data_IF_150622874641
#
_entry.id   IF_150622874641
#
_cell.length_a   1.000
_cell.length_b   1.000
_cell.length_c   1.000
_cell.angle_alpha   90.00
_cell.angle_beta   90.00
_cell.angle_gamma   90.00
#
_symmetry.space_group_name_H-M   'P 1'
#
loop_
_entity.id
_entity.type
_entity.pdbx_description
1 polymer ?
#
# COMPACT_ATOMS: atom_id res chain seq x y z
N UNK A 1 -51.20 77.20 -22.80
CA UNK A 1 -50.25 77.22 -22.66
C UNK A 1 -49.24 76.26 -21.43
N UNK A 2 -48.36 75.63 -22.14
CA UNK A 2 -47.60 74.95 -21.06
C UNK A 2 -48.43 73.96 -20.00
N UNK A 3 -48.06 72.63 -19.74
CA UNK A 3 -46.57 71.54 -20.43
C UNK A 3 -46.79 69.98 -20.22
N UNK A 4 -46.71 69.26 -20.54
CA UNK A 4 -45.84 68.06 -20.18
C UNK A 4 -46.17 67.35 -18.74
N UNK A 5 -46.70 65.93 -18.74
CA UNK A 5 -45.52 64.72 -18.11
C UNK A 5 -46.47 63.50 -18.23
N UNK A 6 -46.01 62.24 -18.54
CA UNK A 6 -46.34 60.97 -18.48
C UNK A 6 -45.83 60.32 -17.40
N UNK A 7 -46.78 59.29 -16.87
CA UNK A 7 -46.15 58.54 -15.80
C UNK A 7 -46.11 57.13 -16.44
N UNK A 8 -44.29 56.89 -16.35
CA UNK A 8 -44.09 55.56 -16.78
C UNK A 8 -44.24 54.04 -15.98
N UNK A 9 -44.65 53.20 -16.35
CA UNK A 9 -45.26 52.08 -15.30
C UNK A 9 -44.00 51.24 -15.24
N UNK A 10 -43.44 51.18 -14.28
CA UNK A 10 -42.15 50.41 -14.03
C UNK A 10 -42.62 48.97 -13.23
N UNK A 11 -42.25 48.28 -13.80
CA UNK A 11 -42.71 46.79 -13.76
C UNK A 11 -41.31 46.84 -12.64
N UNK A 12 -41.30 46.10 -11.44
CA UNK A 12 -40.11 45.71 -10.75
C UNK A 12 -40.36 44.06 -11.02
N UNK A 13 -39.39 43.83 -12.18
CA UNK A 13 -38.57 42.25 -12.17
C UNK A 13 -38.19 41.78 -10.80
N UNK A 14 -38.36 40.93 -10.10
CA UNK A 14 -37.69 40.27 -9.05
C UNK A 14 -37.15 39.51 -9.19
N UNK A 15 -35.60 39.58 -9.64
CA UNK A 15 -34.67 38.68 -9.82
C UNK A 15 -34.30 38.16 -8.95
N UNK A 16 -34.70 36.64 -8.55
CA UNK A 16 -34.44 35.51 -7.81
C UNK A 16 -32.92 35.41 -8.29
N UNK A 17 -31.88 35.73 -7.76
CA UNK A 17 -30.48 35.25 -8.18
C UNK A 17 -30.81 33.43 -7.32
N UNK A 18 -30.94 32.77 -8.30
CA UNK A 18 -30.97 31.46 -7.64
C UNK A 18 -29.41 31.13 -7.23
N UNK A 19 -28.80 31.75 -6.17
CA UNK A 19 -27.62 30.56 -5.27
C UNK A 19 -27.98 29.09 -5.58
N UNK A 20 -27.30 28.87 -6.83
CA UNK A 20 -26.62 27.28 -6.66
C UNK A 20 -25.83 26.89 -5.99
N UNK A 21 -26.20 26.81 -4.40
CA UNK A 21 -25.28 26.65 -3.56
C UNK A 21 -24.30 25.55 -4.21
N UNK A 22 -23.29 25.27 -4.66
CA UNK A 22 -21.54 24.80 -4.86
C UNK A 22 -21.85 24.17 -3.69
N UNK A 23 -21.99 22.65 -3.50
CA UNK A 23 -21.64 21.98 -2.59
C UNK A 23 -19.71 21.66 -3.15
N UNK A 24 -18.95 22.46 -1.74
CA UNK A 24 -17.99 22.18 -2.19
C UNK A 24 -17.76 20.37 -2.26
N UNK A 25 -16.44 20.13 -3.22
CA UNK A 25 -16.32 18.64 -3.25
C UNK A 25 -15.30 18.24 -1.15
N UNK A 26 -15.55 17.46 -1.14
CA UNK A 26 -14.98 16.59 0.05
C UNK A 26 -13.38 16.01 -0.73
N UNK A 27 -12.86 16.75 -0.41
CA UNK A 27 -10.96 16.60 -0.30
C UNK A 27 -11.01 15.33 0.35
N UNK A 28 -9.91 14.00 0.06
CA UNK A 28 -9.55 13.17 0.97
C UNK A 28 -8.24 13.06 0.34
N UNK A 29 -7.31 12.87 0.99
CA UNK A 29 -5.65 12.48 0.54
C UNK A 29 -5.61 10.85 1.31
N UNK A 30 -5.18 9.97 0.66
CA UNK A 30 -4.82 8.59 0.37
C UNK A 30 -3.24 8.10 0.40
N UNK A 31 -2.80 8.45 1.21
CA UNK A 31 -1.06 8.10 1.67
C UNK A 31 -1.08 6.31 1.36
N UNK A 32 -0.75 5.76 0.09
CA UNK A 32 -0.75 4.31 -0.32
C UNK A 32 0.80 3.98 0.15
N UNK A 33 1.20 3.33 -1.05
CA UNK A 33 2.79 3.11 -1.00
C UNK A 33 3.28 3.47 -2.27
N UNK A 34 4.04 2.66 -2.67
CA UNK A 34 5.10 3.20 -4.20
C UNK A 34 3.98 2.64 -5.32
N UNK A 35 3.97 3.80 -6.24
CA UNK A 35 3.64 3.97 -7.54
C UNK A 35 3.53 2.05 -8.53
N UNK A 36 4.49 1.71 -8.29
CA UNK A 36 4.63 0.60 -8.92
C UNK A 36 4.25 -0.89 -8.20
N UNK A 37 3.32 -0.41 -6.69
CA UNK A 37 3.18 -1.66 -6.11
C UNK A 37 1.71 -2.13 -6.10
N UNK A 38 1.00 -3.04 -6.05
CA UNK A 38 -0.25 -3.45 -6.02
C UNK A 38 -1.21 -2.09 -5.32
N UNK A 39 -0.86 -1.84 -3.93
CA UNK A 39 -1.43 -1.08 -2.95
C UNK A 39 -1.62 0.40 -3.81
N UNK A 40 -0.63 0.84 -4.18
CA UNK A 40 -0.82 1.97 -5.02
C UNK A 40 -2.12 2.37 -6.25
N UNK A 41 -1.98 0.92 -6.99
CA UNK A 41 -2.95 0.71 -7.87
C UNK A 41 -4.21 0.37 -7.48
N UNK A 42 -4.43 -0.21 -6.46
CA UNK A 42 -5.55 -0.86 -5.47
C UNK A 42 -6.15 0.68 -5.14
N UNK A 43 -5.29 1.62 -4.25
CA UNK A 43 -5.61 3.00 -4.03
C UNK A 43 -5.93 3.64 -4.91
N UNK A 44 -5.55 3.88 -6.04
CA UNK A 44 -5.75 4.64 -7.26
C UNK A 44 -7.44 3.91 -7.75
N UNK A 45 -7.52 2.40 -7.76
CA UNK A 45 -9.41 2.24 -7.97
C UNK A 45 -10.22 2.60 -6.66
N UNK A 46 -9.58 2.85 -5.50
CA UNK A 46 -10.39 3.19 -4.86
C UNK A 46 -10.94 4.43 -4.60
N UNK A 47 -9.71 5.39 -5.29
CA UNK A 47 -9.99 6.60 -5.65
C UNK A 47 -11.51 6.86 -6.80
N UNK A 48 -10.73 6.02 -8.20
CA UNK A 48 -12.15 5.85 -8.79
C UNK A 48 -13.37 5.45 -8.25
N UNK A 49 -13.39 4.56 -7.54
CA UNK A 49 -14.73 3.83 -7.12
C UNK A 49 -15.46 5.15 -6.66
N UNK A 50 -14.71 5.97 -5.27
CA UNK A 50 -15.13 6.89 -4.60
C UNK A 50 -15.90 8.15 -5.25
N UNK A 51 -15.03 8.75 -6.46
CA UNK A 51 -15.91 9.49 -6.75
C UNK A 51 -16.79 9.24 -7.88
N UNK A 52 -17.16 8.05 -8.31
CA UNK A 52 -18.03 7.28 -9.07
C UNK A 52 -19.58 7.63 -7.92
N UNK A 53 -19.30 6.48 -7.02
CA UNK A 53 -20.16 6.01 -5.84
C UNK A 53 -20.63 7.76 -5.24
N UNK A 54 -19.79 8.65 -5.07
CA UNK A 54 -20.20 9.72 -4.45
C UNK A 54 -20.81 11.11 -5.79
N UNK A 55 -20.91 10.82 -6.54
CA UNK A 55 -21.83 11.60 -7.93
C UNK A 55 -20.72 12.59 -8.24
N UNK A 56 -19.45 12.37 -7.82
CA UNK A 56 -17.82 13.15 -7.98
C UNK A 56 -18.10 14.56 -7.00
N UNK A 57 -18.99 14.15 -5.72
CA UNK A 57 -18.57 14.43 -4.51
C UNK A 57 -17.54 15.00 -3.82
N UNK A 58 -16.68 13.28 -3.55
CA UNK A 58 -15.63 12.86 -3.10
C UNK A 58 -14.87 12.72 -3.75
N UNK A 59 -13.66 13.21 -3.63
CA UNK A 59 -12.18 14.12 -4.53
C UNK A 59 -11.28 12.83 -4.04
N UNK A 60 -10.86 11.73 -4.03
CA UNK A 60 -9.26 11.44 -3.59
C UNK A 60 -8.11 11.55 -4.04
N UNK A 61 -7.24 12.08 -3.47
CA UNK A 61 -6.11 12.54 -3.91
C UNK A 61 -4.63 11.12 -3.59
N UNK A 62 -4.26 10.44 -4.69
CA UNK A 62 -3.65 9.34 -4.10
C UNK A 62 -1.85 9.53 -3.96
N UNK A 63 -1.47 9.78 -2.57
CA UNK A 63 -0.36 10.04 -2.71
C UNK A 63 0.86 8.69 -2.14
N UNK A 64 2.05 8.66 -2.98
CA UNK A 64 2.76 7.84 -3.16
C UNK A 64 3.35 7.76 -1.80
N UNK A 65 4.28 6.93 -1.05
CA UNK A 65 4.80 6.63 0.11
C UNK A 65 6.04 5.97 0.12
N UNK A 66 7.58 5.81 0.93
CA UNK A 66 8.09 5.43 1.00
C UNK A 66 7.93 3.83 1.99
N UNK A 67 6.66 4.11 2.60
CA UNK A 67 6.67 2.84 3.54
C UNK A 67 5.27 2.98 4.76
N UNK A 68 5.35 2.07 5.18
CA UNK A 68 3.95 1.80 6.21
C UNK A 68 4.37 3.03 7.61
N UNK A 69 6.00 2.76 7.86
CA UNK A 69 6.30 3.45 9.18
C UNK A 69 5.85 4.79 8.68
N UNK A 70 6.57 5.86 7.59
CA UNK A 70 6.09 6.86 7.34
C UNK A 70 4.62 7.29 7.33
N UNK A 71 3.73 6.28 6.94
CA UNK A 71 2.15 6.51 7.12
C UNK A 71 2.20 6.45 8.29
N UNK A 72 2.28 5.94 9.54
CA UNK A 72 2.02 6.23 10.78
C UNK A 72 2.68 7.26 11.14
N UNK A 73 3.48 8.21 10.94
CA UNK A 73 4.56 8.88 11.35
C UNK A 73 3.77 10.26 10.81
N UNK A 74 3.15 10.19 9.69
CA UNK A 74 2.65 11.28 8.80
C UNK A 74 1.36 11.23 9.68
N UNK A 75 0.63 10.44 10.09
CA UNK A 75 -0.92 10.58 10.85
C UNK A 75 -0.50 11.67 11.99
N UNK A 76 0.15 11.63 12.58
CA UNK A 76 0.61 12.50 13.73
C UNK A 76 0.70 14.31 13.19
N UNK A 77 1.26 14.38 12.14
CA UNK A 77 0.83 16.43 11.84
C UNK A 77 0.11 16.43 10.67
N UNK A 78 -0.52 15.11 9.52
CA UNK A 78 -1.39 15.48 8.45
C UNK A 78 -2.88 16.13 9.41
N UNK A 79 -3.53 16.75 8.97
CA UNK A 79 -4.97 17.45 9.47
C UNK A 79 -5.85 16.96 8.47
N UNK A 80 -7.28 17.27 8.64
CA UNK A 80 -8.77 16.87 7.96
C UNK A 80 -8.38 15.61 7.14
N UNK A 81 -9.31 15.37 6.21
CA UNK A 81 -9.66 13.99 5.50
C UNK A 81 -8.55 13.31 4.78
N UNK A 82 -7.67 12.72 5.76
CA UNK A 82 -6.29 11.90 5.59
C UNK A 82 -6.77 9.69 5.99
N UNK A 83 -6.68 9.09 4.51
CA UNK A 83 -6.28 7.89 4.97
C UNK A 83 -5.13 7.53 4.31
N UNK A 84 -4.49 6.39 5.61
CA UNK A 84 -3.44 5.82 5.39
C UNK A 84 -3.48 4.45 5.17
N UNK A 85 -2.85 3.73 4.86
CA UNK A 85 -2.41 1.92 4.92
C UNK A 85 -1.00 1.68 5.59
N UNK A 86 -1.52 0.85 7.04
CA UNK A 86 -0.33 0.31 7.53
C UNK A 86 -0.90 -1.10 8.13
N UNK A 87 -0.04 -2.13 7.83
CA UNK A 87 -0.40 -3.28 9.24
C UNK A 87 -0.76 -2.47 10.32
N UNK A 88 -1.85 -3.10 11.58
CA UNK A 88 -2.31 -2.99 12.51
C UNK A 88 -1.14 -2.91 13.90
N UNK A 89 -0.05 -3.38 13.76
CA UNK A 89 1.15 -3.37 14.68
C UNK A 89 1.86 -2.65 14.39
N UNK A 90 1.86 -1.33 13.69
CA UNK A 90 2.80 -0.37 13.41
C UNK A 90 1.93 0.96 13.65
N UNK A 91 0.67 0.54 14.49
CA UNK A 91 -0.08 1.90 14.73
C UNK A 91 0.01 2.09 16.30
N UNK A 92 -0.10 -0.06 16.96
CA UNK A 92 0.39 -0.10 18.21
C UNK A 92 1.48 0.41 19.00
N UNK A 93 2.65 -0.23 17.87
CA UNK A 93 3.75 0.31 18.35
C UNK A 93 4.47 1.78 18.41
N UNK A 94 3.22 2.35 17.61
CA UNK A 94 3.45 3.76 17.77
C UNK A 94 2.85 4.50 18.92
N UNK A 95 1.54 4.40 19.27
CA UNK A 95 0.76 4.67 20.22
C UNK A 95 1.65 4.11 21.89
N UNK A 96 2.53 2.89 21.75
CA UNK A 96 3.09 2.53 22.81
C UNK A 96 4.45 3.19 22.68
N UNK A 97 4.95 4.23 21.91
CA UNK A 97 6.23 4.57 21.72
C UNK A 97 6.97 3.48 21.47
N UNK A 98 7.09 2.42 21.46
CA UNK A 98 8.10 0.81 20.66
C UNK A 98 8.51 0.66 19.86
N UNK A 99 10.16 0.32 19.91
CA UNK A 99 10.61 -0.20 17.98
C UNK A 99 10.57 1.27 17.74
N UNK A 100 10.66 1.21 16.23
CA UNK A 100 11.06 2.71 15.40
C UNK A 100 10.53 3.39 15.55
N UNK A 101 9.22 3.43 16.42
CA UNK A 101 9.04 4.46 17.37
C UNK A 101 9.35 5.72 18.90
N UNK A 102 10.19 4.53 19.08
CA UNK A 102 10.69 4.54 20.52
C UNK A 102 11.07 5.99 20.94
N UNK A 103 11.96 6.72 20.05
CA UNK A 103 12.21 8.38 20.01
C UNK A 103 11.58 9.14 19.27
N UNK A 104 10.39 8.81 18.90
CA UNK A 104 9.50 9.50 18.22
C UNK A 104 7.92 10.00 18.74
N UNK A 105 7.49 9.66 20.05
CA UNK A 105 6.43 9.57 21.16
C UNK A 105 5.73 10.60 20.29
N UNK A 106 4.46 10.68 19.88
CA UNK A 106 2.81 11.43 19.38
C UNK A 106 2.56 11.44 20.80
N UNK A 107 1.63 12.53 21.15
CA UNK A 107 -0.18 11.56 22.20
C UNK A 107 -1.16 11.88 20.49
N UNK A 108 -0.70 12.65 19.18
CA UNK A 108 -1.48 12.73 18.17
C UNK A 108 -1.44 11.18 17.65
N UNK A 109 -0.36 10.00 18.21
CA UNK A 109 -1.03 8.45 17.36
C UNK A 109 -1.99 7.93 18.00
N UNK A 110 -2.34 8.42 19.39
CA UNK A 110 -3.60 8.24 20.02
C UNK A 110 -5.31 8.59 19.30
N UNK A 111 -4.81 9.47 18.49
CA UNK A 111 -5.86 9.53 17.39
C UNK A 111 -6.04 8.85 15.84
N UNK A 112 -5.54 7.84 15.98
CA UNK A 112 -6.10 7.29 14.65
C UNK A 112 -6.85 5.92 14.81
N UNK A 113 -7.53 6.27 13.55
CA UNK A 113 -8.72 4.70 13.63
C UNK A 113 -8.77 4.16 12.80
N UNK A 114 -9.14 2.92 12.36
CA UNK A 114 -9.21 2.45 12.03
C UNK A 114 -10.50 2.41 10.87
N UNK A 115 -10.52 2.29 9.34
CA UNK A 115 -11.96 2.41 8.08
C UNK A 115 -12.26 1.03 8.18
N UNK A 116 -11.59 0.36 7.34
CA UNK A 116 -11.59 -0.97 6.51
C UNK A 116 -10.48 -1.65 6.20
N UNK A 117 -10.63 -3.06 6.56
CA UNK A 117 -9.34 -3.87 5.89
C UNK A 117 -9.09 -3.76 4.68
N UNK A 118 -7.72 -3.85 3.97
CA UNK A 118 -7.85 -3.94 2.56
C UNK A 118 -6.99 -5.49 2.60
N UNK A 119 -6.53 -5.91 1.77
CA UNK A 119 -5.59 -7.29 0.92
C UNK A 119 -4.58 -6.80 1.91
N UNK A 120 -4.38 -8.59 2.43
CA UNK A 120 -2.83 -8.56 3.54
C UNK A 120 -1.57 -8.36 2.43
N UNK A 121 -0.54 -8.34 3.54
CA UNK A 121 0.48 -8.24 2.90
C UNK A 121 0.92 -9.73 2.94
N UNK A 122 1.07 -10.16 1.38
CA UNK A 122 1.63 -11.31 1.38
C UNK A 122 3.00 -12.04 1.07
N UNK A 123 3.76 -12.56 1.35
CA UNK A 123 5.03 -12.64 1.24
C UNK A 123 5.40 -13.42 -0.15
N UNK A 124 6.21 -13.01 -0.71
CA UNK A 124 6.96 -13.56 -1.87
C UNK A 124 8.28 -13.23 -2.35
N UNK A 125 9.19 -14.80 -2.09
CA UNK A 125 10.39 -15.33 -2.37
C UNK A 125 10.74 -15.59 -3.80
N UNK A 126 10.73 -14.37 -5.03
CA UNK A 126 10.91 -14.93 -6.54
C UNK A 126 12.10 -15.45 -6.50
N UNK A 127 12.71 -16.36 -6.94
CA UNK A 127 13.43 -16.95 -7.71
C UNK A 127 13.63 -17.20 -9.27
N UNK A 128 14.62 -16.45 -9.87
CA UNK A 128 14.86 -16.62 -11.42
C UNK A 128 14.73 -18.23 -11.73
N UNK A 129 14.06 -18.88 -12.63
CA UNK A 129 13.75 -20.28 -13.30
C UNK A 129 15.27 -20.91 -13.17
N UNK A 130 16.80 -20.47 -13.74
CA UNK A 130 17.40 -21.15 -14.15
C UNK A 130 18.86 -20.41 -12.92
N UNK A 131 18.22 -19.96 -11.70
CA UNK A 131 18.92 -19.82 -10.67
C UNK A 131 19.41 -21.74 -9.84
N UNK A 132 18.27 -22.82 -9.83
CA UNK A 132 19.02 -23.94 -9.23
C UNK A 132 18.57 -23.53 -7.64
N UNK A 133 17.39 -22.84 -7.50
CA UNK A 133 16.73 -22.47 -6.48
C UNK A 133 15.75 -23.13 -6.30
N UNK A 134 15.33 -24.04 -5.34
CA UNK A 134 13.82 -24.56 -5.06
C UNK A 134 13.20 -24.14 -3.72
N UNK A 135 14.18 -24.43 -2.64
CA UNK A 135 14.15 -24.36 -1.33
C UNK A 135 14.88 -23.00 -0.61
N UNK A 136 14.40 -22.89 0.30
CA UNK A 136 15.32 -21.54 1.02
C UNK A 136 16.54 -22.12 1.44
N UNK A 137 17.26 -23.29 2.23
CA UNK A 137 18.48 -23.62 1.73
C UNK A 137 19.33 -23.03 0.45
N UNK A 138 18.81 -23.38 -0.61
CA UNK A 138 19.45 -23.23 -2.07
C UNK A 138 19.47 -21.71 -1.76
N UNK A 139 19.24 -20.79 -1.16
CA UNK A 139 18.93 -19.05 -1.67
C UNK A 139 20.88 -19.34 -0.64
N UNK A 140 21.99 -19.87 -0.12
CA UNK A 140 22.95 -19.70 0.42
C UNK A 140 23.56 -19.27 -0.62
N UNK A 141 24.35 -18.32 -0.84
CA UNK A 141 25.59 -18.03 -1.77
C UNK A 141 24.86 -16.83 -2.71
N UNK A 142 23.61 -16.88 -2.69
CA UNK A 142 22.58 -16.44 -4.22
C UNK A 142 22.72 -14.50 -3.63
N UNK A 143 22.07 -14.21 -4.32
CA UNK A 143 22.16 -12.53 -4.81
C UNK A 143 20.71 -12.46 -4.53
N UNK A 144 20.30 -11.63 -3.32
CA UNK A 144 19.02 -11.39 -3.54
C UNK A 144 18.36 -9.66 -3.48
N UNK A 145 17.51 -9.31 -4.18
CA UNK A 145 16.98 -7.94 -3.80
C UNK A 145 15.82 -7.97 -2.65
N UNK A 146 16.08 -7.17 -2.17
CA UNK A 146 14.71 -7.36 -0.85
C UNK A 146 13.93 -5.47 -1.00
N UNK A 147 14.50 -4.65 -1.67
CA UNK A 147 14.61 -3.32 -1.71
C UNK A 147 14.97 -2.59 -0.29
N UNK A 148 14.89 -1.53 -0.26
CA UNK A 148 15.03 -0.09 0.45
C UNK A 148 13.99 0.07 1.37
N UNK A 149 14.81 0.61 2.78
CA UNK A 149 13.27 1.10 3.72
C UNK A 149 12.24 0.91 3.98
N UNK A 150 11.64 -0.18 3.26
CA UNK A 150 10.11 -0.16 3.54
C UNK A 150 10.16 -1.63 4.68
N UNK A 151 8.65 -1.80 4.64
CA UNK A 151 8.33 -2.82 6.00
C UNK A 151 8.58 -3.95 5.09
N UNK A 152 8.14 -4.19 3.88
CA UNK A 152 8.51 -5.57 2.96
C UNK A 152 9.69 -5.78 3.03
N UNK A 153 11.11 -4.76 3.04
CA UNK A 153 11.86 -5.31 2.71
C UNK A 153 12.77 -5.60 4.34
N UNK A 154 12.28 -5.16 5.74
CA UNK A 154 12.45 -5.83 6.58
C UNK A 154 12.07 -7.21 7.39
N UNK A 155 10.58 -7.42 6.68
CA UNK A 155 10.29 -8.60 6.66
C UNK A 155 11.10 -9.68 5.80
N UNK A 156 11.11 -9.18 4.53
CA UNK A 156 12.04 -10.06 4.40
C UNK A 156 13.48 -10.39 4.67
N UNK A 157 13.80 -9.49 4.96
CA UNK A 157 15.19 -9.71 5.96
C UNK A 157 15.02 -10.24 7.22
N UNK A 158 14.34 -9.95 7.83
CA UNK A 158 13.45 -11.00 9.37
C UNK A 158 13.94 -12.16 8.65
N UNK A 159 12.87 -12.45 7.39
CA UNK A 159 12.58 -13.95 7.45
C UNK A 159 13.72 -14.98 6.66
N UNK A 160 14.95 -14.23 6.37
CA UNK A 160 16.08 -14.82 5.98
C UNK A 160 16.84 -14.95 7.50
N UNK A 161 16.91 -14.19 8.30
CA UNK A 161 17.43 -14.13 9.53
C UNK A 161 16.90 -15.85 10.64
N UNK A 162 15.29 -15.69 10.36
CA UNK A 162 14.82 -16.76 10.78
C UNK A 162 15.00 -18.02 10.33
N UNK A 163 15.00 -18.11 8.86
CA UNK A 163 15.77 -19.73 8.49
C UNK A 163 17.29 -19.60 7.96
N UNK A 164 18.05 -18.86 9.63
CA UNK A 164 19.34 -18.92 9.48
C UNK A 164 20.08 -18.90 7.79
N UNK A 165 19.78 -17.25 7.24
CA UNK A 165 20.24 -16.96 5.85
C UNK A 165 21.08 -15.89 5.68
N UNK A 166 21.09 -15.21 7.68
CA UNK A 166 21.49 -13.65 7.34
C UNK A 166 23.48 -14.22 7.20
N UNK A 167 23.58 -13.09 6.56
CA UNK A 167 24.83 -13.19 6.15
C UNK A 167 25.53 -14.39 5.41
N UNK A 168 24.65 -15.35 4.82
CA UNK A 168 24.62 -16.52 3.92
C UNK A 168 24.08 -15.72 2.64
N UNK A 169 23.03 -14.44 1.71
CA UNK A 169 22.87 -14.16 1.60
C UNK A 169 23.28 -13.31 0.82
N UNK A 170 23.87 -12.68 0.22
CA UNK A 170 24.01 -11.29 -0.37
C UNK A 170 23.13 -10.26 -0.56
N UNK A 171 22.78 -9.36 -0.09
CA UNK A 171 21.41 -8.73 -0.56
C UNK A 171 21.90 -7.34 -1.40
N UNK A 172 21.59 -7.19 -2.36
CA UNK A 172 21.61 -6.10 -3.45
C UNK A 172 20.65 -4.74 -3.00
N UNK A 173 21.81 -4.11 -2.87
CA UNK A 173 21.56 -2.82 -2.52
C UNK A 173 20.72 -1.76 -3.39
N UNK A 174 19.73 -2.06 -3.95
CA UNK A 174 18.80 -1.55 -4.65
C UNK A 174 17.26 -1.42 -4.66
N UNK A 175 16.52 -0.72 -5.01
CA UNK A 175 15.32 -0.38 -4.59
C UNK A 175 14.35 -1.11 -5.69
N UNK A 176 13.07 -1.68 -4.95
CA UNK A 176 12.75 -2.82 -5.53
C UNK A 176 12.02 -2.74 -6.67
N UNK A 177 11.51 -1.36 -7.01
CA UNK A 177 11.06 -1.37 -8.67
C UNK A 177 12.02 -1.72 -9.83
N UNK A 178 13.90 -1.49 -9.33
CA UNK A 178 14.49 -2.66 -10.26
C UNK A 178 14.76 -3.88 -10.34
N UNK A 179 13.92 -5.09 -9.18
CA UNK A 179 13.97 -6.07 -9.16
C UNK A 179 13.61 -6.77 -10.71
N UNK A 180 12.60 -6.74 -11.02
CA UNK A 180 12.29 -7.44 -12.61
C UNK A 180 13.34 -7.07 -13.53
N UNK A 181 14.07 -5.84 -13.76
CA UNK A 181 15.14 -5.88 -14.73
C UNK A 181 16.55 -6.33 -14.20
N UNK A 182 16.65 -6.08 -12.97
CA UNK A 182 17.55 -6.73 -12.33
C UNK A 182 17.90 -8.17 -12.60
N UNK A 183 16.63 -8.53 -12.08
CA UNK A 183 16.42 -10.08 -13.06
C UNK A 183 16.68 -10.86 -14.59
N UNK A 184 15.66 -9.81 -14.87
CA UNK A 184 16.47 -10.49 -16.04
C UNK A 184 17.95 -9.52 -16.92
N UNK A 185 18.50 -9.46 -16.03
CA UNK A 185 19.80 -9.02 -16.67
C UNK A 185 20.33 -9.97 -15.83
N UNK A 186 19.91 -10.94 -15.15
CA UNK A 186 21.04 -11.93 -14.15
C UNK A 186 21.93 -11.41 -13.60
N UNK A 187 21.59 -9.97 -13.09
CA UNK A 187 22.33 -8.91 -11.64
C UNK A 187 22.00 -9.90 -10.47
N UNK A 188 20.49 -10.46 -10.50
CA UNK A 188 20.27 -10.85 -9.20
C UNK A 188 19.58 -12.30 -9.20
N UNK A 189 19.46 -13.30 -8.56
CA UNK A 189 19.11 -14.56 -8.77
C UNK A 189 17.94 -14.68 -7.97
N UNK A 190 17.07 -13.61 -7.34
CA UNK A 190 16.14 -13.78 -7.00
C UNK A 190 15.58 -12.14 -6.20
N UNK A 191 14.77 -11.91 -5.72
CA UNK A 191 14.03 -10.95 -4.97
C UNK A 191 12.98 -11.25 -4.18
N UNK A 192 12.48 -10.31 -2.84
CA UNK A 192 11.69 -10.66 -2.21
C UNK A 192 10.71 -9.61 -2.05
N UNK A 193 9.61 -9.66 -2.35
CA UNK A 193 8.41 -8.79 -2.42
C UNK A 193 7.16 -8.81 -1.21
N UNK A 194 6.69 -7.97 -0.52
CA UNK A 194 5.85 -7.92 -0.18
C UNK A 194 4.43 -7.07 0.02
N UNK A 195 3.20 -7.78 -0.57
CA UNK A 195 2.43 -7.06 -1.48
C UNK A 195 0.87 -8.10 -1.79
N UNK A 196 0.07 -7.39 -2.07
CA UNK A 196 -1.11 -8.11 -2.42
C UNK A 196 -1.33 -9.01 -3.37
N UNK A 197 -1.15 -9.93 -3.40
CA UNK A 197 -1.10 -10.88 -4.58
C UNK A 197 -2.56 -11.12 -5.34
N UNK A 198 -2.76 -11.08 -6.75
CA UNK A 198 -1.54 -11.20 -7.35
C UNK A 198 -0.55 -9.67 -7.70
N UNK A 199 1.12 -9.83 -7.18
CA UNK A 199 1.60 -8.99 -6.96
C UNK A 199 2.14 -8.81 -8.80
N UNK A 200 2.25 -7.03 -9.34
CA UNK A 200 2.51 -6.76 -10.31
C UNK A 200 3.76 -6.76 -10.68
N UNK A 201 5.09 -6.85 -10.54
CA UNK A 201 6.24 -7.42 -10.09
C UNK A 201 6.45 -8.76 -10.27
N UNK A 202 5.66 -9.56 -9.86
CA UNK A 202 5.81 -10.98 -9.61
C UNK A 202 4.88 -11.38 -11.01
N UNK A 203 3.80 -10.77 -11.37
CA UNK A 203 3.32 -11.15 -12.86
C UNK A 203 4.31 -10.86 -13.73
N UNK A 204 4.86 -9.63 -13.38
CA UNK A 204 5.81 -9.38 -15.05
C UNK A 204 7.13 -10.04 -14.74
N UNK A 205 7.81 -10.81 -13.75
CA UNK A 205 8.83 -11.39 -14.01
C UNK A 205 8.20 -12.72 -14.29
N UNK A 206 7.03 -13.42 -13.88
CA UNK A 206 6.39 -14.72 -14.40
C UNK A 206 6.20 -14.72 -15.78
N UNK A 207 6.17 -13.75 -16.46
CA UNK A 207 5.57 -13.50 -17.78
C UNK A 207 6.77 -12.92 -18.51
N UNK A 208 7.86 -12.87 -18.32
CA UNK A 208 8.98 -12.50 -18.85
C UNK A 208 10.44 -13.25 -18.87
N UNK A 209 10.95 -13.44 -17.95
CA UNK A 209 11.93 -14.43 -17.84
C UNK A 209 11.53 -16.16 -17.42
N UNK A 210 10.17 -16.18 -16.73
CA UNK A 210 10.15 -17.70 -16.06
C UNK A 210 10.51 -17.28 -14.77
N UNK A 211 9.63 -17.63 -13.60
CA UNK A 211 10.32 -17.51 -11.98
C UNK A 211 9.61 -19.00 -11.38
N UNK A 212 10.57 -19.37 -10.37
CA UNK A 212 9.60 -20.44 -8.97
C UNK A 212 9.32 -19.19 -7.97
N UNK A 213 8.70 -19.49 -7.18
CA UNK A 213 8.36 -18.78 -6.33
C UNK A 213 8.43 -19.76 -4.88
N UNK A 214 8.99 -19.68 -4.15
CA UNK A 214 9.06 -20.76 -2.89
C UNK A 214 8.07 -20.35 -2.07
N UNK A 215 7.96 -21.73 -1.84
CA UNK A 215 6.81 -22.45 -0.63
C UNK A 215 7.61 -22.20 0.77
N UNK A 216 7.03 -21.85 1.20
CA UNK A 216 6.93 -21.98 3.09
C UNK A 216 6.53 -23.36 3.31
N UNK A 217 7.49 -24.26 4.43
CA UNK A 217 7.38 -25.25 5.22
C UNK A 217 6.39 -24.66 6.39
N UNK A 218 5.82 -26.02 6.68
CA UNK A 218 4.74 -25.94 8.16
C UNK A 218 5.75 -25.26 9.59
N UNK A 219 7.16 -25.87 9.29
CA UNK A 219 8.13 -25.10 10.33
C UNK A 219 8.29 -23.94 10.27
N UNK A 220 8.83 -23.37 8.63
CA UNK A 220 9.29 -22.11 8.32
C UNK A 220 7.79 -21.54 9.09
N UNK A 221 6.79 -21.34 8.64
CA UNK A 221 5.27 -21.01 8.77
C UNK A 221 5.42 -20.43 10.72
N UNK A 222 5.77 -21.85 11.74
CA UNK A 222 5.95 -21.28 12.63
C UNK A 222 6.41 -20.29 13.22
N UNK A 223 8.10 -20.41 12.50
CA UNK A 223 8.57 -19.49 12.91
C UNK A 223 8.62 -17.99 12.76
N UNK A 224 7.93 -17.75 11.84
CA UNK A 224 7.37 -16.35 11.18
C UNK A 224 6.33 -16.07 12.65
N UNK A 225 5.53 -16.65 12.92
CA UNK A 225 4.39 -16.03 13.79
C UNK A 225 3.29 -15.26 13.15
N UNK A 226 3.38 -15.43 11.73
CA UNK A 226 2.45 -14.84 10.99
C UNK A 226 1.46 -16.01 10.58
N UNK A 227 -0.22 -16.03 9.78
CA UNK A 227 -1.10 -16.14 9.18
C UNK A 227 -0.38 -16.93 7.98
N UNK A 228 -1.07 -18.31 7.99
CA UNK A 228 -0.52 -19.00 7.16
C UNK A 228 -1.48 -18.56 6.00
N UNK A 229 -1.06 -18.61 4.10
CA UNK A 229 -2.25 -18.20 3.00
C UNK A 229 -1.63 -18.69 1.71
N UNK A 230 -2.15 -19.62 1.40
CA UNK A 230 -2.25 -20.60 0.22
C UNK A 230 -2.82 -19.40 -0.97
N UNK A 231 -1.50 -18.98 -1.42
CA UNK A 231 -1.97 -18.66 -3.01
C UNK A 231 -2.08 -19.61 -4.41
N UNK A 232 -2.97 -19.57 -5.14
CA UNK A 232 -3.39 -20.63 -5.80
C UNK A 232 -2.46 -20.97 -6.92
N UNK A 233 -2.86 -21.94 -7.73
CA UNK A 233 -1.93 -22.65 -8.52
C UNK A 233 -2.55 -21.79 -9.79
N UNK A 234 -1.62 -21.54 -10.75
CA UNK A 234 -1.80 -20.62 -11.97
C UNK A 234 -1.83 -19.19 -11.60
N UNK A 235 -2.11 -18.92 -10.62
CA UNK A 235 -1.52 -16.85 -10.12
C UNK A 235 -0.71 -16.19 -10.98
N UNK A 236 0.26 -17.15 -11.18
CA UNK A 236 1.52 -16.27 -11.73
C UNK A 236 1.80 -17.37 -13.28
N UNK A 237 2.31 -16.84 -14.20
CA UNK A 237 2.51 -17.74 -15.36
C UNK A 237 3.69 -18.31 -15.08
N UNK A 238 3.01 -19.67 -15.75
CA UNK A 238 3.72 -20.99 -15.80
C UNK A 238 4.48 -21.55 -14.03
N UNK A 239 3.15 -21.34 -13.08
CA UNK A 239 3.40 -21.94 -11.89
C UNK A 239 2.12 -22.89 -11.78
N UNK A 240 2.84 -23.39 -11.63
CA UNK A 240 0.80 -24.53 -11.98
C UNK A 240 0.66 -25.53 -10.35
N UNK A 241 1.39 -25.08 -9.32
CA UNK A 241 1.02 -25.54 -8.41
C UNK A 241 1.08 -24.38 -6.76
N UNK A 242 0.12 -24.97 -6.23
CA UNK A 242 -0.23 -23.95 -4.77
C UNK A 242 1.22 -23.51 -4.15
N UNK A 243 1.30 -22.30 -3.99
CA UNK A 243 1.94 -21.28 -3.04
C UNK A 243 1.83 -21.15 -1.81
N UNK A 244 2.69 -22.12 -0.83
CA UNK A 244 2.32 -21.67 0.68
C UNK A 244 3.32 -20.45 1.33
N UNK A 245 2.79 -19.69 1.72
CA UNK A 245 3.14 -18.30 2.64
C UNK A 245 2.60 -17.59 3.62
N UNK A 246 2.65 -16.74 3.88
CA UNK A 246 2.45 -15.82 4.77
C UNK A 246 1.84 -14.33 4.58
N UNK A 247 0.77 -14.27 5.39
CA UNK A 247 0.21 -12.89 5.18
C UNK A 247 0.41 -12.05 6.28
N UNK A 248 0.53 -10.60 6.29
CA UNK A 248 0.13 -9.59 7.72
C UNK A 248 -1.18 -9.03 7.21
N UNK A 249 -1.78 -8.40 8.39
CA UNK A 249 -2.91 -7.89 7.64
C UNK A 249 -2.53 -6.58 7.49
N UNK A 250 -3.63 -5.52 6.90
CA UNK A 250 -2.94 -4.35 6.61
C UNK A 250 -4.49 -3.52 6.20
N UNK A 251 -4.96 -2.52 7.04
CA UNK A 251 -5.95 -1.78 7.42
C UNK A 251 -5.64 -0.56 6.69
N UNK A 252 -6.69 0.40 6.09
CA UNK A 252 -6.76 1.35 5.71
C UNK A 252 -7.13 2.64 7.40
N UNK A 253 -6.50 3.33 7.45
CA UNK A 253 -6.86 4.47 8.86
C UNK A 253 -7.17 5.47 8.21
N UNK A 254 -7.47 6.10 9.32
CA UNK A 254 -7.68 7.72 9.53
C UNK A 254 -7.62 8.42 10.74
N UNK A 255 -7.73 9.74 11.23
CA UNK A 255 -7.24 10.40 12.26
C UNK A 255 -8.63 10.78 13.01
N UNK A 256 -8.91 11.19 14.10
CA UNK A 256 -10.41 11.43 14.80
C UNK A 256 -10.22 12.82 14.23
N UNK A 257 -9.35 13.63 13.40
CA UNK A 257 -9.57 15.13 12.54
C UNK A 257 -10.36 14.93 11.01
N UNK A 258 -10.62 13.39 10.68
CA UNK A 258 -11.77 13.40 9.90
C UNK A 258 -13.10 13.05 10.47
N UNK A 259 -14.10 14.04 9.38
CA UNK A 259 -15.54 13.77 10.18
C UNK A 259 -16.06 12.36 9.87
N UNK A 260 -17.05 12.32 10.84
CA UNK A 260 -17.91 11.24 10.51
C UNK A 260 -18.49 11.17 9.72
N UNK A 261 -18.97 12.29 8.71
CA UNK A 261 -19.79 11.76 7.44
C UNK A 261 -19.12 11.37 6.22
N UNK A 262 -17.94 11.92 6.24
CA UNK A 262 -16.62 11.62 5.43
C UNK A 262 -15.81 10.24 6.09
N UNK A 263 -15.99 10.00 6.71
CA UNK A 263 -15.44 8.09 7.23
C UNK A 263 -16.45 7.36 7.01
N UNK A 264 -18.04 7.69 7.06
CA UNK A 264 -18.62 6.66 6.59
C UNK A 264 -18.99 6.52 4.73
#
# INVERSE_FOLDING_TARGET
MLSIIRPVIAALTACCLGMTVAQAETRVTYKSAKSTSSYYQMAVQIAEAMKTGSGGNIIVTVEESQGSVQNVMEAAVRTGNYVFTTPPVLVRLAQGGKAMFKDKANPKFDEIRALFPIPSLTMHFVMRSDSGVSTFADLEGKTVLIGKGSFGAREGAKYLKLFGLEGKVTLADVELNNAVPALKNKQIDGFVTAGSYPAPNVIEAAASTGVTVLSLSDEQIAKTKRTRLVIPAGTYAGIDNEIVTTSLPVVAHTTTSMDDDTAY
#
